data_IF_957969795761
#
_entry.id   IF_957969795761
#
_cell.length_a   1.000
_cell.length_b   1.000
_cell.length_c   1.000
_cell.angle_alpha   90.00
_cell.angle_beta   90.00
_cell.angle_gamma   90.00
#
_symmetry.space_group_name_H-M   'P 1'
#
loop_
_entity.id
_entity.type
_entity.pdbx_description
1 polymer ?
#
# COMPACT_ATOMS: atom_id res chain seq x y z
N UNK A 1 9.27 -1.54 8.56
CA UNK A 1 7.89 -1.31 7.36
C UNK A 1 7.40 -3.02 8.19
N UNK A 2 5.72 -2.34 8.44
CA UNK A 2 5.19 -3.52 8.99
C UNK A 2 3.79 -3.50 8.10
N UNK A 3 4.16 -4.18 7.73
CA UNK A 3 2.56 -4.76 6.38
C UNK A 3 1.68 -5.27 7.55
N UNK A 4 0.40 -4.90 7.67
CA UNK A 4 -0.98 -5.37 8.05
C UNK A 4 -2.42 -5.15 7.02
N UNK A 5 -3.03 -6.61 7.14
CA UNK A 5 -3.97 -6.69 6.48
C UNK A 5 -5.27 -6.78 7.17
N UNK A 6 -5.84 -5.85 6.60
CA UNK A 6 -7.32 -5.36 7.19
C UNK A 6 -8.42 -5.78 6.39
N UNK A 7 -8.95 -6.78 6.33
CA UNK A 7 -9.81 -7.38 5.68
C UNK A 7 -9.51 -7.15 4.06
N UNK A 8 -10.49 -5.80 3.51
CA UNK A 8 -10.29 -5.68 1.69
C UNK A 8 -9.31 -4.52 2.13
N UNK A 9 -8.22 -4.20 2.62
CA UNK A 9 -6.93 -3.03 2.65
C UNK A 9 -5.98 -3.39 2.91
N UNK A 10 -4.74 -3.23 2.83
CA UNK A 10 -3.94 -3.36 3.39
C UNK A 10 -2.98 -2.14 3.67
N UNK A 11 -2.23 -2.09 4.82
CA UNK A 11 -2.25 -0.79 5.94
C UNK A 11 -0.45 -1.17 5.65
N UNK A 12 0.15 -0.11 5.32
CA UNK A 12 1.86 -0.15 5.32
C UNK A 12 2.10 0.81 6.13
N UNK A 13 2.87 0.25 7.59
CA UNK A 13 3.56 1.41 8.32
C UNK A 13 4.95 1.63 7.52
N UNK A 14 5.42 2.89 7.60
CA UNK A 14 6.40 3.02 6.47
C UNK A 14 7.10 5.11 7.02
N UNK A 15 8.07 4.93 7.96
CA UNK A 15 8.81 5.96 8.53
C UNK A 15 7.89 6.42 9.31
N UNK A 16 6.92 5.90 10.20
CA UNK A 16 5.86 6.42 10.86
C UNK A 16 4.89 7.02 9.84
N UNK A 17 4.78 6.80 8.75
CA UNK A 17 2.86 7.09 7.97
C UNK A 17 2.44 5.99 7.77
N UNK A 18 1.00 5.66 8.18
CA UNK A 18 0.50 4.56 7.66
C UNK A 18 -0.09 4.69 6.13
N UNK A 19 0.92 4.02 4.80
CA UNK A 19 -0.26 3.94 3.57
C UNK A 19 -1.50 2.69 3.76
N UNK A 20 -2.08 3.30 3.08
CA UNK A 20 -3.52 2.05 2.86
C UNK A 20 -3.72 2.15 1.46
N UNK A 21 -3.83 0.70 0.90
CA UNK A 21 -4.19 0.08 -0.12
C UNK A 21 -5.13 -0.42 -0.17
N UNK A 22 -6.41 -0.16 -1.09
CA UNK A 22 -7.29 -0.95 -1.08
C UNK A 22 -6.90 -2.83 -1.75
N UNK A 23 -7.45 -3.70 -1.83
CA UNK A 23 -7.19 -5.51 -2.42
C UNK A 23 -8.09 -4.80 -3.17
N UNK A 24 -8.04 -5.08 -5.05
CA UNK A 24 -8.59 -4.49 -6.33
C UNK A 24 -8.48 -6.13 -6.79
N UNK A 25 -7.70 -7.20 -6.52
CA UNK A 25 -7.23 -8.32 -7.09
C UNK A 25 -7.14 -9.39 -6.00
N UNK A 26 -6.83 -10.64 -6.73
CA UNK A 26 -5.87 -12.02 -5.82
C UNK A 26 -5.07 -11.09 -5.17
N UNK A 27 -4.07 -10.57 -6.17
CA UNK A 27 -2.90 -10.09 -5.91
C UNK A 27 -2.32 -8.47 -5.95
N UNK A 28 -3.48 -7.79 -6.79
CA UNK A 28 -3.66 -6.51 -6.76
C UNK A 28 -3.85 -5.69 -6.13
N UNK A 29 -2.91 -4.04 -5.84
CA UNK A 29 -3.19 -3.32 -4.72
C UNK A 29 -3.51 -2.01 -5.27
N UNK A 30 -4.26 -1.29 -4.69
CA UNK A 30 -5.14 0.37 -5.38
C UNK A 30 -4.22 1.11 -4.38
N UNK A 31 -3.64 2.11 -4.67
CA UNK A 31 -3.00 2.84 -3.19
C UNK A 31 -4.64 3.62 -2.90
N UNK A 32 -4.86 3.78 -1.79
CA UNK A 32 -5.86 3.98 -1.37
C UNK A 32 -5.59 6.19 -0.71
N UNK A 33 -5.78 6.78 -1.29
CA UNK A 33 -5.18 8.42 -1.04
C UNK A 33 -5.80 8.35 -0.35
N UNK A 34 -5.05 8.41 1.10
CA UNK A 34 -5.95 8.98 2.65
C UNK A 34 -5.47 10.91 2.31
N UNK A 35 -6.71 11.62 2.63
CA UNK A 35 -6.87 12.79 2.53
C UNK A 35 -5.92 13.72 2.55
N UNK A 36 -5.85 14.90 2.19
CA UNK A 36 -4.74 15.86 1.98
C UNK A 36 -3.32 15.70 1.12
N UNK A 37 -3.11 15.11 0.36
CA UNK A 37 -2.26 15.17 -1.21
C UNK A 37 -2.45 14.00 -1.72
N UNK A 38 -2.08 14.00 -2.99
CA UNK A 38 -1.89 13.39 -4.07
C UNK A 38 -0.13 12.46 -3.59
N UNK A 39 -0.36 12.00 -2.24
CA UNK A 39 0.93 11.75 -2.37
C UNK A 39 1.04 10.01 -2.46
N UNK A 40 1.50 9.66 -3.54
CA UNK A 40 1.50 8.64 -3.88
C UNK A 40 2.17 7.59 -2.84
N UNK A 41 2.19 6.10 -2.62
CA UNK A 41 3.46 5.32 -1.59
C UNK A 41 4.25 5.97 -1.90
N UNK A 42 5.47 5.75 -1.31
CA UNK A 42 7.17 5.87 -1.67
C UNK A 42 7.40 4.86 -2.30
N UNK A 43 8.36 4.97 -3.32
CA UNK A 43 9.01 3.60 -3.63
C UNK A 43 9.25 2.37 -3.25
N UNK A 44 9.76 2.70 -1.90
CA UNK A 44 10.45 2.01 -1.30
C UNK A 44 8.79 1.06 -0.47
N UNK A 45 7.85 1.68 -0.30
CA UNK A 45 6.48 0.80 -0.05
C UNK A 45 6.38 -0.06 -1.26
N UNK A 46 6.24 0.62 -2.02
CA UNK A 46 5.92 -0.25 -3.44
C UNK A 46 6.88 -1.36 -3.71
N UNK A 47 8.00 -0.75 -3.82
CA UNK A 47 9.35 -2.41 -4.43
C UNK A 47 8.99 -3.66 -3.51
N UNK A 48 9.02 -3.17 -2.09
CA UNK A 48 8.78 -4.40 -0.36
C UNK A 48 7.07 -4.87 -1.23
N UNK A 49 6.28 -4.08 -1.25
CA UNK A 49 5.03 -4.96 -1.78
C UNK A 49 4.94 -5.93 -2.95
N UNK A 50 5.64 -5.33 -4.21
CA UNK A 50 6.39 -6.04 -5.11
C UNK A 50 6.99 -7.18 -5.01
N UNK A 51 7.75 -7.15 -4.01
CA UNK A 51 8.74 -8.50 -3.88
C UNK A 51 8.12 -9.36 -2.62
N UNK A 52 6.81 -8.95 -1.79
CA UNK A 52 5.88 -10.01 -1.21
C UNK A 52 5.20 -11.22 -2.82
N UNK A 53 5.08 -10.46 -4.09
CA UNK A 53 4.17 -10.51 -4.20
C UNK A 53 2.77 -10.11 -5.35
N UNK A 54 2.72 -8.55 -4.53
CA UNK A 54 1.84 -7.96 -4.51
C UNK A 54 1.57 -6.67 -5.78
N UNK A 55 0.71 -6.94 -7.00
CA UNK A 55 1.40 -5.57 -7.82
C UNK A 55 -0.25 -4.28 -7.48
N UNK A 56 1.30 -3.23 -7.33
CA UNK A 56 0.75 -1.74 -6.59
C UNK A 56 0.28 -1.06 -7.76
N UNK A 57 -0.75 -0.57 -8.04
CA UNK A 57 -1.32 0.49 -9.09
C UNK A 57 -1.05 1.72 -8.08
N UNK A 58 -0.46 2.92 -8.91
CA UNK A 58 -0.31 4.45 -8.44
C UNK A 58 -1.59 5.11 -8.27
#
# INVERSE_FOLDING_TARGET
>A
MDITVEGEQVVVDYEGTDYRFDVIGENELEFAATGDAAAAAPEGVIESLEAEGYIVRP
#
